data_IF_792767374331
#
_entry.id   IF_792767374331
#
_cell.length_a   1.000
_cell.length_b   1.000
_cell.length_c   1.000
_cell.angle_alpha   90.00
_cell.angle_beta   90.00
_cell.angle_gamma   90.00
#
_symmetry.space_group_name_H-M   'P 1'
#
loop_
_entity.id
_entity.type
_entity.pdbx_description
1 polymer ?
#
# COMPACT_ATOMS: atom_id res chain seq x y z
N UNK A 1 -5.33 12.59 15.55
CA UNK A 1 -5.55 10.87 15.35
C UNK A 1 -4.68 9.65 15.34
N UNK A 2 -4.55 8.55 16.14
CA UNK A 2 -3.47 7.43 15.22
C UNK A 2 -4.71 6.07 15.24
N UNK A 3 -4.32 5.81 13.69
CA UNK A 3 -4.49 4.45 13.57
C UNK A 3 -4.01 3.32 13.57
N UNK A 4 -4.59 2.45 14.73
CA UNK A 4 -4.30 1.05 15.35
C UNK A 4 -3.08 0.82 16.39
N UNK A 5 -3.02 0.42 17.21
CA UNK A 5 -2.23 0.41 18.30
C UNK A 5 -0.86 -0.01 18.24
N UNK A 6 -0.19 1.03 18.49
CA UNK A 6 1.42 1.53 18.09
C UNK A 6 2.43 0.38 18.52
N UNK A 7 2.05 -1.13 19.54
CA UNK A 7 2.75 -1.46 19.74
C UNK A 7 2.84 -2.92 18.96
N UNK A 8 1.88 -3.43 18.96
CA UNK A 8 1.39 -4.03 17.07
C UNK A 8 1.77 -4.00 16.19
N UNK A 9 1.52 -2.64 16.02
CA UNK A 9 2.56 -1.90 14.65
C UNK A 9 4.03 -1.63 14.50
N UNK A 10 4.56 -1.39 15.91
CA UNK A 10 5.95 -1.94 15.55
C UNK A 10 6.49 -2.57 15.72
N UNK A 11 6.07 -3.77 16.17
CA UNK A 11 6.22 -5.38 16.38
C UNK A 11 5.97 -5.98 15.16
N UNK A 12 5.25 -5.62 13.99
CA UNK A 12 4.97 -5.99 12.50
C UNK A 12 5.88 -5.06 11.31
N UNK A 13 6.44 -3.98 11.45
CA UNK A 13 6.58 -3.19 10.85
C UNK A 13 8.23 -3.51 10.13
N UNK A 14 8.50 -3.54 9.26
CA UNK A 14 9.96 -3.71 8.14
C UNK A 14 10.76 -3.05 9.13
N UNK A 15 12.19 -3.65 9.49
CA UNK A 15 13.01 -3.09 9.75
C UNK A 15 13.45 -1.87 9.47
N UNK A 16 13.59 -2.50 8.40
CA UNK A 16 14.06 -1.08 7.15
C UNK A 16 13.11 0.17 7.33
N UNK A 17 11.78 0.10 7.41
CA UNK A 17 10.76 0.87 7.07
C UNK A 17 11.15 2.62 7.48
N UNK A 18 11.39 2.59 8.58
CA UNK A 18 11.58 3.99 9.23
C UNK A 18 13.25 4.80 8.56
N UNK A 19 14.11 3.54 8.64
CA UNK A 19 15.49 4.19 8.36
C UNK A 19 15.03 4.87 6.75
N UNK A 20 14.33 4.40 5.79
CA UNK A 20 13.93 4.69 4.25
C UNK A 20 13.08 5.62 4.83
N UNK A 21 11.80 5.83 5.43
CA UNK A 21 11.27 6.82 5.31
C UNK A 21 12.39 8.59 5.89
N UNK A 22 13.16 8.33 6.98
CA UNK A 22 13.63 9.03 7.31
C UNK A 22 14.83 9.65 6.00
N UNK A 23 15.09 8.55 5.00
CA UNK A 23 15.89 9.18 3.79
C UNK A 23 14.82 9.97 3.61
N UNK A 24 13.81 9.59 2.96
CA UNK A 24 12.93 10.50 2.08
C UNK A 24 12.36 11.52 2.27
N UNK A 25 12.16 11.43 4.12
CA UNK A 25 11.83 12.83 4.69
C UNK A 25 13.33 13.88 4.41
N UNK A 26 14.48 13.31 4.65
CA UNK A 26 15.32 14.22 4.62
C UNK A 26 15.90 14.97 3.01
N UNK A 27 15.60 13.99 1.96
CA UNK A 27 15.43 14.37 0.74
C UNK A 27 14.24 15.60 0.55
N UNK A 28 12.96 15.45 0.62
CA UNK A 28 12.34 16.38 0.84
C UNK A 28 12.39 17.90 1.50
N UNK A 29 13.14 17.55 2.98
CA UNK A 29 13.52 18.49 3.84
C UNK A 29 14.70 19.72 3.07
N UNK A 30 15.77 18.64 2.22
CA UNK A 30 17.09 19.21 1.38
C UNK A 30 16.06 19.82 0.40
N UNK A 31 15.39 19.42 -0.47
CA UNK A 31 14.25 20.15 -1.59
C UNK A 31 13.77 21.55 -1.12
N UNK A 32 12.70 21.17 -0.47
CA UNK A 32 11.97 22.80 0.08
C UNK A 32 12.91 23.36 0.57
N UNK A 33 14.22 23.34 1.47
CA UNK A 33 14.65 24.56 1.69
C UNK A 33 15.99 25.05 0.70
N UNK A 34 16.36 24.14 -0.48
CA UNK A 34 16.83 24.76 -1.11
C UNK A 34 15.83 25.51 -2.24
N UNK A 35 14.58 25.12 -2.13
CA UNK A 35 13.41 25.91 -2.88
C UNK A 35 13.66 27.26 -2.28
N UNK A 36 12.85 27.21 -1.13
CA UNK A 36 12.73 28.78 -0.56
C UNK A 36 13.80 29.76 -0.45
N UNK A 37 15.46 28.82 -0.25
CA UNK A 37 16.46 29.75 -0.67
C UNK A 37 16.35 30.37 -1.86
N UNK A 38 16.08 29.81 -2.94
CA UNK A 38 16.21 30.00 -4.16
C UNK A 38 14.96 31.29 -4.25
N UNK A 39 13.79 31.08 -3.64
CA UNK A 39 12.72 31.99 -3.87
C UNK A 39 13.23 33.40 -3.49
N UNK A 40 13.87 32.93 -1.87
CA UNK A 40 14.20 34.13 -1.06
C UNK A 40 15.07 35.13 -2.13
N UNK A 41 16.40 34.55 -2.76
CA UNK A 41 17.44 35.08 -3.68
C UNK A 41 16.59 35.50 -4.95
N UNK A 42 15.55 36.04 -5.39
CA UNK A 42 14.69 36.28 -6.36
C UNK A 42 14.66 35.49 -7.90
N UNK A 43 14.94 34.24 -7.79
CA UNK A 43 15.11 33.67 -8.27
C UNK A 43 13.51 34.13 -9.60
N UNK A 44 13.92 34.06 -10.88
CA UNK A 44 12.94 34.36 -11.58
C UNK A 44 12.13 33.12 -12.36
N UNK A 45 12.87 32.17 -12.23
CA UNK A 45 12.29 30.78 -12.71
C UNK A 45 11.40 30.38 -12.00
N UNK A 46 10.14 29.89 -12.05
CA UNK A 46 8.90 29.87 -11.66
C UNK A 46 9.48 28.33 -10.94
N UNK A 47 10.44 27.73 -10.88
CA UNK A 47 10.81 25.99 -10.35
C UNK A 47 10.62 26.08 -8.89
N UNK A 48 11.44 26.92 -7.64
CA UNK A 48 10.75 27.29 -6.36
C UNK A 48 9.22 27.23 -6.41
N UNK A 49 8.73 28.20 -6.84
CA UNK A 49 7.18 28.36 -6.33
C UNK A 49 5.99 27.00 -6.42
N UNK A 50 6.97 25.95 -7.39
CA UNK A 50 6.29 24.55 -7.96
C UNK A 50 6.83 23.43 -6.88
N UNK A 51 8.11 23.36 -6.36
CA UNK A 51 8.16 22.61 -5.02
C UNK A 51 7.85 22.95 -4.31
N UNK A 52 7.40 24.35 -3.66
CA UNK A 52 6.62 24.85 -2.55
C UNK A 52 5.35 24.64 -2.27
N UNK A 53 4.79 24.13 -3.51
CA UNK A 53 3.23 24.26 -4.10
C UNK A 53 2.92 22.70 -3.54
N UNK A 54 4.00 21.54 -4.04
CA UNK A 54 4.10 20.18 -3.86
C UNK A 54 3.21 19.75 -2.38
N UNK A 55 2.90 20.06 -1.51
CA UNK A 55 2.24 20.06 -0.36
C UNK A 55 0.70 20.33 -0.64
N UNK A 56 0.26 21.52 -1.20
CA UNK A 56 -0.98 22.08 -1.50
C UNK A 56 -1.46 20.93 -3.06
N UNK A 57 -0.72 20.59 -3.74
CA UNK A 57 -1.22 19.78 -4.92
C UNK A 57 -1.01 18.29 -4.31
N UNK A 58 -0.49 17.89 -3.26
CA UNK A 58 -0.73 16.29 -2.52
C UNK A 58 -2.34 16.67 -1.60
N UNK A 59 -2.56 17.70 -1.21
CA UNK A 59 -4.09 17.70 -0.47
C UNK A 59 -4.61 17.66 -1.57
N UNK A 60 -4.98 18.15 -2.59
CA UNK A 60 -6.23 18.45 -3.68
C UNK A 60 -6.26 17.34 -4.17
N UNK A 61 -4.64 16.66 -4.78
CA UNK A 61 -5.41 15.35 -5.48
C UNK A 61 -5.53 13.94 -4.65
N UNK A 62 -5.13 14.08 -3.34
CA UNK A 62 -5.69 13.17 -2.80
C UNK A 62 -7.15 13.36 -1.81
N UNK A 63 -7.88 14.41 -1.87
CA UNK A 63 -9.08 14.84 -1.51
C UNK A 63 -9.78 14.54 -3.12
N UNK A 64 -9.51 14.33 -4.04
CA UNK A 64 -10.05 14.59 -5.16
C UNK A 64 -9.98 13.06 -5.31
N UNK A 65 -9.09 12.10 -5.12
CA UNK A 65 -9.17 10.96 -4.92
C UNK A 65 -10.26 10.02 -4.47
N UNK A 66 -10.37 10.58 -2.68
CA UNK A 66 -11.70 10.12 -1.98
C UNK A 66 -12.48 10.36 -2.82
N UNK A 67 -13.00 11.97 -2.85
CA UNK A 67 -14.23 12.24 -3.56
C UNK A 67 -14.56 11.38 -4.87
N UNK A 68 -13.80 11.05 -5.82
CA UNK A 68 -13.85 9.96 -6.38
C UNK A 68 -14.60 8.83 -6.48
N UNK A 69 -13.93 8.04 -5.09
CA UNK A 69 -14.53 6.75 -4.64
C UNK A 69 -15.81 6.93 -4.01
N UNK A 70 -16.10 7.82 -3.41
CA UNK A 70 -17.35 8.52 -2.72
C UNK A 70 -18.59 8.64 -3.85
N UNK A 71 -18.15 8.95 -5.17
CA UNK A 71 -19.26 9.53 -6.26
C UNK A 71 -19.44 8.42 -6.99
N UNK A 72 -18.15 8.08 -7.19
CA UNK A 72 -18.21 6.74 -8.24
C UNK A 72 -18.34 4.86 -8.25
N UNK A 73 -17.68 5.19 -6.92
CA UNK A 73 -17.98 3.79 -6.18
C UNK A 73 -19.06 3.21 -5.61
N UNK A 74 -18.93 1.96 -5.39
CA UNK A 74 -20.41 1.47 -4.50
C UNK A 74 -19.55 1.62 -3.23
N UNK A 75 -20.07 1.35 -2.42
CA UNK A 75 -19.65 1.47 -1.00
C UNK A 75 -20.44 0.34 -0.39
N UNK A 76 -19.41 -0.47 -0.03
CA UNK A 76 -19.31 -1.17 0.95
C UNK A 76 -20.29 -1.41 2.24
N UNK A 77 -21.22 -1.63 2.80
CA UNK A 77 -21.73 -1.38 3.62
C UNK A 77 -22.84 -2.94 4.37
N UNK A 78 -22.98 -2.93 4.99
CA UNK A 78 -24.02 -4.12 5.47
C UNK A 78 -25.13 -4.61 4.66
N UNK A 79 -26.06 -3.68 3.85
CA UNK A 79 -27.46 -3.78 2.84
C UNK A 79 -26.24 -4.43 1.73
N UNK A 80 -24.77 -3.48 1.19
CA UNK A 80 -24.09 -4.01 -0.10
C UNK A 80 -22.78 -4.68 0.28
N UNK A 81 -22.75 -5.36 -0.31
CA UNK A 81 -21.69 -6.44 0.18
C UNK A 81 -21.13 -7.27 1.48
N UNK A 82 -22.45 -7.45 2.27
CA UNK A 82 -22.22 -7.88 3.69
C UNK A 82 -20.68 -8.48 4.03
N UNK A 83 -20.84 -9.51 3.36
CA UNK A 83 -19.42 -10.37 3.36
C UNK A 83 -18.06 -9.48 3.82
N UNK A 84 -18.26 -8.76 2.31
CA UNK A 84 -16.61 -8.03 2.15
C UNK A 84 -16.80 -6.42 3.51
N UNK A 85 -17.86 -5.89 3.98
CA UNK A 85 -18.14 -5.32 5.03
C UNK A 85 -17.71 -5.81 6.33
N UNK A 86 -18.65 -7.17 6.92
CA UNK A 86 -17.23 -7.85 7.55
C UNK A 86 -16.14 -8.30 8.06
N UNK A 87 -15.58 -8.26 6.68
CA UNK A 87 -14.22 -8.41 7.03
C UNK A 87 -13.56 -6.68 7.43
N UNK A 88 -13.74 -6.19 6.71
CA UNK A 88 -13.44 -4.40 7.07
C UNK A 88 -13.46 -4.09 8.69
N UNK A 89 -14.44 -4.39 8.79
CA UNK A 89 -15.31 -4.10 10.24
C UNK A 89 -13.82 -5.11 11.56
N UNK A 90 -13.83 -6.43 10.64
CA UNK A 90 -13.16 -7.25 11.91
C UNK A 90 -11.59 -6.78 11.79
N UNK A 91 -11.38 -6.73 10.31
CA UNK A 91 -9.61 -6.10 9.97
C UNK A 91 -9.44 -4.77 10.88
N UNK A 92 -10.46 -3.36 10.62
CA UNK A 92 -10.70 -2.46 11.52
C UNK A 92 -10.81 -2.98 13.14
N UNK A 93 -11.17 -3.61 13.65
CA UNK A 93 -11.31 -4.09 15.07
C UNK A 93 -9.82 -4.84 15.26
N UNK A 94 -10.02 -6.05 14.55
CA UNK A 94 -7.81 -6.44 15.08
C UNK A 94 -7.28 -5.43 15.25
N UNK A 95 -7.32 -4.21 14.16
CA UNK A 95 -5.81 -3.41 14.69
C UNK A 95 -5.63 -2.53 15.21
N UNK A 96 -7.05 -2.56 16.20
CA UNK A 96 -7.27 -1.38 16.68
C UNK A 96 -7.34 -0.08 16.27
N UNK A 97 -7.87 0.26 15.19
CA UNK A 97 -8.48 1.56 14.13
C UNK A 97 -9.66 1.81 15.09
N UNK A 98 -9.66 3.50 15.54
CA UNK A 98 -9.89 4.34 16.25
C UNK A 98 -11.92 4.19 15.78
N UNK A 99 -11.89 4.22 14.68
CA UNK A 99 -13.43 3.92 13.65
C UNK A 99 -12.90 2.65 12.32
N UNK A 100 -14.04 2.20 12.02
CA UNK A 100 -14.15 2.01 10.48
C UNK A 100 -13.53 2.28 9.41
N UNK A 101 -12.80 2.23 8.34
CA UNK A 101 -12.45 2.93 7.34
C UNK A 101 -13.86 2.68 6.38
N UNK A 102 -13.78 4.35 5.55
CA UNK A 102 -15.13 3.77 4.36
C UNK A 102 -14.40 2.53 3.18
N UNK A 103 -15.35 2.14 2.96
CA UNK A 103 -14.52 0.72 2.18
C UNK A 103 -15.36 1.03 0.70
N UNK A 104 -14.89 0.82 -0.62
CA UNK A 104 -15.71 1.17 -1.92
C UNK A 104 -15.57 0.35 -2.66
N UNK A 105 -16.86 -0.53 -3.27
CA UNK A 105 -16.04 -1.75 -4.64
C UNK A 105 -15.91 -0.58 -6.10
N UNK A 106 -14.82 -0.31 -6.64
CA UNK A 106 -14.87 0.62 -7.80
C UNK A 106 -14.46 -0.23 -9.16
N UNK A 107 -14.78 -0.05 -10.27
CA UNK A 107 -14.72 -0.96 -11.56
C UNK A 107 -13.04 -0.99 -11.60
N UNK A 108 -12.59 -2.69 -11.85
CA UNK A 108 -11.13 -2.42 -12.00
C UNK A 108 -10.82 -2.74 -13.33
N UNK A 109 -11.34 -2.80 -14.67
CA UNK A 109 -11.41 -2.94 -15.56
C UNK A 109 -10.39 -3.75 -16.36
N UNK A 110 -10.55 -5.25 -15.36
CA UNK A 110 -9.64 -6.43 -16.12
C UNK A 110 -8.24 -6.90 -15.29
N UNK A 111 -8.02 -5.00 -14.52
CA UNK A 111 -7.14 -5.25 -13.40
C UNK A 111 -7.38 -5.66 -11.72
N UNK A 112 -6.43 -6.45 -11.46
CA UNK A 112 -6.82 -6.27 -10.24
C UNK A 112 -5.74 -6.15 -9.29
N UNK A 113 -6.42 -5.21 -8.36
CA UNK A 113 -6.12 -4.17 -7.35
C UNK A 113 -6.98 -3.88 -5.96
N UNK A 114 -6.14 -3.70 -5.24
CA UNK A 114 -7.16 -2.92 -3.95
C UNK A 114 -5.81 -1.90 -3.60
N UNK A 115 -6.64 -0.66 -2.91
CA UNK A 115 -5.55 0.06 -2.40
C UNK A 115 -6.23 0.92 -0.79
N UNK A 116 -5.78 1.61 0.00
CA UNK A 116 -5.63 2.30 0.80
C UNK A 116 -5.35 3.56 0.86
N UNK A 117 -6.37 4.64 1.14
CA UNK A 117 -5.65 5.70 0.78
C UNK A 117 -6.32 6.86 2.37
N UNK A 118 -6.47 7.94 2.49
CA UNK A 118 -6.54 9.15 3.21
C UNK A 118 -6.10 10.01 2.71
N UNK A 119 -7.54 11.25 3.65
CA UNK A 119 -7.79 12.90 3.56
C UNK A 119 -7.91 13.48 4.76
N UNK A 120 -7.14 14.32 5.05
CA UNK A 120 -7.68 14.86 6.51
C UNK A 120 -7.08 13.60 7.40
N UNK A 121 -8.62 13.61 8.26
CA UNK A 121 -8.41 12.53 9.13
C UNK A 121 -9.19 11.10 8.36
N UNK A 122 -9.79 11.28 7.51
CA UNK A 122 -10.82 9.96 7.08
C UNK A 122 -9.77 9.15 6.21
N UNK A 123 -9.78 7.62 6.52
CA UNK A 123 -9.44 6.94 5.86
C UNK A 123 -10.09 5.83 5.14
N UNK A 124 -9.51 5.33 3.72
CA UNK A 124 -10.81 4.50 3.27
C UNK A 124 -9.96 3.42 2.45
N UNK A 125 -10.34 2.40 2.00
CA UNK A 125 -9.92 1.32 1.17
C UNK A 125 -11.03 1.16 -0.38
N UNK A 126 -10.76 0.79 -1.37
CA UNK A 126 -11.30 1.01 -2.74
C UNK A 126 -10.55 -0.27 -3.00
N UNK A 127 -11.28 -1.29 -3.29
CA UNK A 127 -11.84 -3.07 -4.14
C UNK A 127 -11.86 -2.92 -5.13
N UNK A 128 -10.70 -3.03 -6.24
CA UNK A 128 -10.96 -3.71 -7.78
C UNK A 128 -12.64 -4.73 -7.59
N UNK A 129 -13.08 -4.12 -8.59
CA UNK A 129 -14.49 -5.23 -8.90
C UNK A 129 -14.12 -6.53 -9.53
N UNK A 130 -12.92 -6.58 -10.12
CA UNK A 130 -12.17 -7.96 -10.19
C UNK A 130 -11.78 -8.99 -9.30
N UNK A 131 -11.65 -8.43 -8.14
CA UNK A 131 -11.57 -9.29 -6.69
C UNK A 131 -12.74 -10.00 -6.74
N UNK A 132 -13.62 -9.46 -7.18
CA UNK A 132 -15.03 -10.24 -6.77
C UNK A 132 -15.11 -11.29 -8.15
N UNK A 133 -16.13 -12.29 -7.95
CA UNK A 133 -16.43 -13.37 -8.91
C UNK A 133 -18.10 -13.34 -9.63
N UNK A 134 -18.09 -13.69 -10.65
CA UNK A 134 -19.60 -13.80 -11.36
C UNK A 134 -20.82 -14.01 -10.58
N UNK A 135 -22.05 -13.08 -10.06
CA UNK A 135 -22.77 -13.35 -9.17
C UNK A 135 -22.70 -12.96 -7.79
N UNK A 136 -21.26 -12.11 -7.60
CA UNK A 136 -20.91 -11.44 -6.26
C UNK A 136 -20.83 -12.08 -5.07
N UNK A 137 -20.34 -13.21 -5.52
CA UNK A 137 -19.86 -14.36 -4.15
C UNK A 137 -18.29 -13.86 -4.71
N UNK A 138 -17.24 -14.02 -3.20
CA UNK A 138 -15.88 -14.07 -3.60
C UNK A 138 -15.53 -15.55 -4.05
N UNK A 139 -15.08 -15.82 -4.97
CA UNK A 139 -14.20 -16.38 -5.33
C UNK A 139 -13.52 -17.45 -4.36
N UNK A 140 -12.72 -16.83 -3.42
CA UNK A 140 -11.95 -17.19 -2.80
C UNK A 140 -12.40 -15.69 -1.63
N UNK A 141 -12.84 -16.58 -0.46
CA UNK A 141 -13.25 -15.18 0.65
C UNK A 141 -12.02 -14.90 1.41
N UNK A 142 -11.40 -16.08 1.82
CA UNK A 142 -9.96 -16.00 2.42
C UNK A 142 -9.08 -15.27 1.90
N UNK A 143 -8.75 -15.31 0.16
CA UNK A 143 -7.76 -14.17 -0.17
C UNK A 143 -8.23 -12.80 -0.23
N UNK A 144 -9.56 -12.50 -0.69
CA UNK A 144 -10.05 -11.09 -0.57
C UNK A 144 -9.17 -10.85 1.06
N UNK A 145 -10.52 -11.87 1.91
CA UNK A 145 -9.91 -11.23 3.65
C UNK A 145 -8.60 -10.73 3.60
N UNK A 146 -7.40 -11.68 3.16
CA UNK A 146 -5.70 -10.88 3.02
C UNK A 146 -6.15 -9.80 2.30
N UNK A 147 -5.95 -9.88 1.27
CA UNK A 147 -6.19 -8.49 0.79
C UNK A 147 -6.46 -7.15 1.26
N UNK A 148 -7.93 -7.75 2.08
CA UNK A 148 -8.29 -6.23 2.94
C UNK A 148 -7.69 -6.16 4.14
N UNK A 149 -7.37 -6.85 4.93
CA UNK A 149 -6.27 -6.98 5.62
C UNK A 149 -5.22 -6.17 5.69
N UNK A 150 -4.51 -6.51 3.83
CA UNK A 150 -3.19 -5.87 3.89
C UNK A 150 -3.19 -4.47 3.50
N UNK A 151 -4.53 -4.24 3.06
CA UNK A 151 -5.25 -2.69 2.72
C UNK A 151 -5.32 -2.10 4.07
N UNK A 152 -5.90 -2.51 4.99
CA UNK A 152 -6.42 -1.85 6.45
C UNK A 152 -4.71 -2.15 7.11
N UNK A 153 -3.79 -2.47 7.26
CA UNK A 153 -2.83 -2.74 7.77
C UNK A 153 -1.68 -1.56 7.00
N UNK A 154 -2.11 -0.82 5.57
CA UNK A 154 -1.81 -0.21 5.54
C UNK A 154 -1.85 1.27 6.44
N UNK A 155 -3.19 1.56 6.32
CA UNK A 155 -4.48 2.09 7.50
C UNK A 155 -3.34 2.47 9.11
N UNK A 156 -3.51 1.21 9.71
CA UNK A 156 -2.92 0.47 10.72
C UNK A 156 -1.83 1.27 11.03
N UNK A 157 -0.68 1.00 10.01
CA UNK A 157 0.65 1.16 10.08
C UNK A 157 0.95 2.41 9.69
N UNK A 158 -0.14 3.67 9.44
CA UNK A 158 -0.09 5.03 9.49
C UNK A 158 0.82 5.03 8.11
N UNK A 159 0.39 4.61 6.88
CA UNK A 159 1.01 4.72 5.60
C UNK A 159 0.64 5.68 4.85
N UNK A 160 -0.62 5.76 5.02
CA UNK A 160 -1.89 6.96 4.00
C UNK A 160 -2.04 7.96 4.71
N UNK A 161 -1.21 8.57 6.47
CA UNK A 161 -1.33 9.69 6.29
C UNK A 161 -1.12 10.55 5.58
N UNK A 162 -1.74 12.18 5.62
CA UNK A 162 -1.57 13.24 4.70
C UNK A 162 -0.29 13.42 5.24
N UNK A 163 0.04 13.98 6.50
CA UNK A 163 1.79 14.07 6.71
C UNK A 163 2.67 13.76 6.34
N UNK A 164 2.85 12.14 6.34
CA UNK A 164 3.40 11.08 5.86
C UNK A 164 3.62 11.52 4.43
N UNK A 165 2.13 11.22 3.66
CA UNK A 165 2.27 11.30 1.96
C UNK A 165 3.30 12.78 1.63
N UNK A 166 2.80 13.81 2.10
CA UNK A 166 3.47 15.29 2.09
C UNK A 166 5.03 14.68 2.18
N UNK A 167 5.40 14.53 3.01
CA UNK A 167 7.02 14.38 3.74
C UNK A 167 7.34 13.33 2.76
N UNK A 168 7.05 12.46 1.66
CA UNK A 168 7.90 11.37 1.25
C UNK A 168 7.49 12.06 -0.39
N UNK A 169 6.59 12.66 -1.18
CA UNK A 169 5.76 13.51 -1.88
C UNK A 169 7.09 13.71 -3.27
N UNK A 170 7.90 14.62 -2.62
CA UNK A 170 9.51 14.42 -3.73
C UNK A 170 10.21 13.19 -3.82
N UNK A 171 10.20 12.56 -2.97
CA UNK A 171 11.25 11.63 -3.28
C UNK A 171 10.43 10.51 -3.36
N UNK A 172 9.33 10.37 -4.02
CA UNK A 172 8.60 9.35 -4.58
C UNK A 172 8.86 9.54 -5.94
N UNK A 173 9.65 10.34 -6.68
CA UNK A 173 9.54 11.00 -7.97
C UNK A 173 10.97 10.52 -8.11
N UNK A 174 11.87 10.37 -7.60
CA UNK A 174 13.39 10.07 -7.24
C UNK A 174 13.55 8.43 -7.55
N UNK A 175 13.71 7.64 -8.77
CA UNK A 175 14.21 6.56 -8.62
C UNK A 175 14.85 5.52 -7.68
N UNK A 176 13.65 4.72 -7.46
CA UNK A 176 14.53 3.57 -6.38
C UNK A 176 14.57 5.04 -4.64
N UNK A 177 14.17 5.77 -4.52
CA UNK A 177 14.50 6.05 -2.98
C UNK A 177 12.97 6.09 -2.61
N UNK A 178 11.92 6.46 -3.15
CA UNK A 178 10.49 6.70 -2.60
C UNK A 178 10.16 5.02 -2.72
N UNK A 179 10.70 4.52 -4.17
CA UNK A 179 10.19 3.11 -4.44
C UNK A 179 10.58 2.21 -3.34
N UNK A 180 11.68 2.41 -2.77
CA UNK A 180 12.65 1.16 -1.44
C UNK A 180 11.64 2.10 -0.46
N UNK A 181 11.22 2.91 0.49
CA UNK A 181 10.05 2.81 1.59
C UNK A 181 8.89 2.07 0.79
N UNK A 182 8.62 2.70 -0.45
CA UNK A 182 7.11 1.61 -0.59
C UNK A 182 7.30 0.01 -0.46
N UNK A 183 8.08 -0.49 -1.20
CA UNK A 183 8.41 -1.65 -1.09
C UNK A 183 8.60 -2.27 0.64
N UNK A 184 9.48 -1.46 1.57
CA UNK A 184 9.51 -2.02 2.75
C UNK A 184 7.83 -2.01 3.25
N UNK A 185 7.15 -0.60 3.32
CA UNK A 185 5.77 -0.42 3.66
C UNK A 185 5.17 -2.03 3.22
N UNK A 186 4.65 -2.69 1.90
CA UNK A 186 3.98 -3.88 1.53
C UNK A 186 4.77 -4.60 2.45
N UNK A 187 5.94 -5.05 2.62
CA UNK A 187 6.23 -5.97 3.54
C UNK A 187 5.30 -5.55 5.30
N UNK A 188 5.59 -4.44 5.39
CA UNK A 188 5.08 -4.03 7.06
C UNK A 188 3.17 -4.27 6.59
N UNK A 189 2.74 -4.18 5.45
CA UNK A 189 0.99 -4.77 5.25
C UNK A 189 1.23 -6.25 4.99
N UNK A 190 2.11 -6.97 4.36
CA UNK A 190 1.88 -8.32 4.48
C UNK A 190 1.79 -8.89 5.83
N UNK A 191 2.61 -7.97 6.86
CA UNK A 191 2.86 -8.94 8.04
C UNK A 191 2.01 -8.40 8.57
N UNK A 192 0.84 -7.53 8.55
CA UNK A 192 -0.23 -7.02 8.91
C UNK A 192 -1.52 -8.08 8.42
N UNK A 193 -1.70 -8.62 7.29
CA UNK A 193 -2.80 -9.41 6.41
C UNK A 193 -2.38 -10.93 7.50
N UNK A 194 -0.95 -11.19 7.64
CA UNK A 194 -0.57 -12.38 7.38
C UNK A 194 -0.83 -12.30 9.24
N UNK A 195 -1.03 -11.68 10.10
CA UNK A 195 -1.65 -11.78 11.48
C UNK A 195 -2.77 -11.66 11.77
N UNK A 196 -3.89 -11.01 10.30
CA UNK A 196 -5.54 -11.12 10.46
C UNK A 196 -5.67 -12.29 9.83
N UNK A 197 -5.02 -12.88 8.39
CA UNK A 197 -5.89 -13.41 8.18
C UNK A 197 -4.61 -15.14 7.30
N UNK A 198 -3.77 -15.24 8.29
CA UNK A 198 -3.21 -16.45 7.92
C UNK A 198 -3.48 -17.42 6.83
N UNK A 199 -4.42 -17.90 6.84
CA UNK A 199 -4.84 -18.98 5.89
C UNK A 199 -5.06 -18.32 4.43
N UNK A 200 -5.36 -16.76 4.19
CA UNK A 200 -5.34 -16.36 3.08
C UNK A 200 -4.34 -15.52 2.40
N UNK A 201 -3.38 -16.05 2.88
CA UNK A 201 -1.92 -15.26 2.45
C UNK A 201 -1.40 -16.20 0.79
N UNK A 202 -1.92 -17.52 0.52
CA UNK A 202 -2.19 -17.76 -0.80
C UNK A 202 -2.93 -17.18 -1.88
N UNK A 203 -3.89 -16.59 -1.33
CA UNK A 203 -4.70 -15.59 -2.15
C UNK A 203 -3.76 -14.83 -3.02
N UNK A 204 -2.56 -13.96 -2.71
CA UNK A 204 -1.60 -13.62 -3.22
C UNK A 204 -1.44 -13.85 -4.74
N UNK A 205 -1.62 -15.09 -4.87
CA UNK A 205 -1.46 -16.04 -6.33
C UNK A 205 -2.52 -15.03 -7.45
N UNK A 206 -3.81 -14.58 -6.81
CA UNK A 206 -4.74 -13.63 -7.77
C UNK A 206 -4.12 -12.68 -7.94
N UNK A 207 -3.04 -11.54 -7.44
CA UNK A 207 -2.43 -10.50 -8.06
C UNK A 207 -1.31 -10.84 -9.07
N UNK A 208 -0.83 -12.33 -8.66
CA UNK A 208 0.02 -12.28 -9.98
C UNK A 208 -0.22 -12.97 -11.12
N UNK A 209 -1.53 -13.97 -10.99
CA UNK A 209 -1.71 -14.57 -12.54
C UNK A 209 -3.18 -14.53 -12.66
N UNK A 210 -3.98 -13.70 -11.85
CA UNK A 210 -5.34 -13.10 -12.33
C UNK A 210 -6.17 -13.98 -11.55
N UNK A 211 -7.69 -13.62 -11.77
CA UNK A 211 -8.44 -14.18 -11.25
C UNK A 211 -8.97 -15.64 -11.68
N UNK A 212 -8.57 -15.42 -13.14
CA UNK A 212 -8.89 -16.81 -13.50
C UNK A 212 -8.13 -17.93 -13.63
N UNK A 213 -6.36 -18.03 -13.39
CA UNK A 213 -5.12 -18.61 -13.34
C UNK A 213 -4.94 -18.85 -11.68
N UNK A 214 -5.10 -18.00 -10.90
CA UNK A 214 -4.50 -17.87 -10.13
C UNK A 214 -4.63 -19.53 -9.08
N UNK A 215 -5.88 -20.14 -9.20
CA UNK A 215 -5.67 -21.35 -8.62
C UNK A 215 -5.05 -22.76 -9.12
N UNK A 216 -4.57 -22.43 -10.69
CA UNK A 216 -3.33 -23.39 -10.98
C UNK A 216 -1.71 -23.04 -10.56
N UNK A 217 -1.66 -21.77 -9.78
CA UNK A 217 -0.25 -21.00 -9.63
C UNK A 217 -0.18 -21.89 -8.48
N UNK A 218 1.40 -22.38 -8.25
CA UNK A 218 1.65 -23.35 -6.89
C UNK A 218 2.47 -21.90 -6.32
N UNK A 219 2.32 -21.68 -4.92
CA UNK A 219 2.65 -20.33 -3.98
C UNK A 219 3.94 -20.59 -3.94
N UNK A 220 4.32 -22.39 -3.23
CA UNK A 220 5.58 -22.46 -3.32
C UNK A 220 7.04 -22.40 -4.16
N UNK A 221 6.65 -23.04 -5.63
CA UNK A 221 7.12 -22.89 -6.80
C UNK A 221 7.27 -21.36 -6.97
N UNK A 222 6.93 -20.27 -6.60
CA UNK A 222 6.84 -19.00 -7.05
C UNK A 222 8.25 -18.51 -5.95
N UNK A 223 8.05 -18.81 -5.04
CA UNK A 223 8.56 -18.34 -3.78
C UNK A 223 10.04 -19.21 -3.69
N UNK A 224 10.51 -20.14 -4.06
CA UNK A 224 11.84 -21.48 -4.29
C UNK A 224 12.17 -20.09 -5.20
N UNK A 225 12.05 -19.98 -6.71
CA UNK A 225 12.65 -18.65 -7.34
C UNK A 225 13.18 -17.76 -6.64
N UNK A 226 13.28 -17.06 -5.78
CA UNK A 226 13.31 -16.25 -5.02
C UNK A 226 15.31 -16.35 -5.01
N UNK A 227 15.85 -17.60 -5.24
CA UNK A 227 16.97 -18.09 -4.85
C UNK A 227 17.98 -18.09 -6.20
N UNK A 228 16.85 -18.51 -7.38
CA UNK A 228 17.67 -18.80 -8.86
C UNK A 228 17.52 -18.03 -9.35
N UNK A 229 16.31 -16.82 -9.27
CA UNK A 229 16.06 -15.89 -9.79
C UNK A 229 16.53 -14.43 -9.68
N UNK A 230 18.01 -14.29 -9.86
CA UNK A 230 19.41 -13.14 -9.47
C UNK A 230 19.53 -12.52 -10.44
N UNK A 231 20.58 -11.64 -10.60
CA UNK A 231 21.10 -11.00 -11.41
C UNK A 231 20.74 -9.27 -11.49
N UNK A 232 21.57 -8.70 -12.06
CA UNK A 232 21.31 -6.91 -12.39
C UNK A 232 20.35 -6.72 -12.84
N UNK A 233 19.56 -7.27 -13.96
CA UNK A 233 18.27 -6.78 -14.29
C UNK A 233 17.32 -7.02 -13.36
N UNK A 234 17.14 -8.06 -12.41
CA UNK A 234 15.99 -8.59 -11.57
C UNK A 234 16.10 -8.02 -10.22
N UNK A 235 17.67 -7.21 -10.22
CA UNK A 235 17.36 -6.06 -9.10
C UNK A 235 17.49 -4.85 -9.68
N UNK A 236 17.53 -4.37 -11.21
CA UNK A 236 17.00 -3.44 -11.10
C UNK A 236 15.43 -2.98 -11.79
N UNK A 237 14.78 -3.96 -11.76
CA UNK A 237 13.47 -4.63 -11.60
C UNK A 237 12.62 -4.09 -10.61
N UNK A 238 13.41 -4.79 -9.12
CA UNK A 238 13.14 -4.69 -8.13
C UNK A 238 13.96 -2.82 -7.73
N UNK A 239 14.17 -2.31 -7.82
CA UNK A 239 14.92 -1.15 -7.67
C UNK A 239 13.62 -0.01 -8.31
N UNK A 240 13.03 -0.45 -9.35
CA UNK A 240 12.36 0.82 -10.11
C UNK A 240 10.90 0.31 -9.86
N UNK A 241 10.66 -0.69 -8.83
CA UNK A 241 9.06 -1.25 -8.85
C UNK A 241 8.79 -0.56 -7.22
N UNK A 242 7.62 -0.49 -7.02
CA UNK A 242 6.66 0.26 -5.85
C UNK A 242 6.65 -0.69 -5.28
N UNK A 243 6.21 -2.18 -5.80
CA UNK A 243 5.82 -3.38 -5.11
C UNK A 243 7.17 -4.39 -4.82
N UNK A 244 7.38 -4.93 -3.92
CA UNK A 244 8.56 -6.08 -3.88
C UNK A 244 7.85 -7.11 -4.81
N UNK A 245 9.11 -7.67 -5.82
CA UNK A 245 9.06 -8.68 -6.76
C UNK A 245 8.24 -10.08 -6.29
N UNK A 246 7.11 -10.46 -7.10
CA UNK A 246 6.60 -11.25 -6.89
C UNK A 246 7.63 -12.72 -5.88
N UNK A 247 9.02 -13.09 -6.70
CA UNK A 247 9.52 -14.23 -5.93
C UNK A 247 10.17 -13.74 -4.34
N UNK A 248 10.37 -12.34 -4.27
CA UNK A 248 11.04 -11.88 -3.11
C UNK A 248 9.75 -11.93 -2.01
N UNK A 249 8.57 -11.49 -2.61
CA UNK A 249 7.21 -11.21 -2.02
C UNK A 249 6.55 -12.53 -1.44
N UNK A 250 6.30 -13.24 -2.06
CA UNK A 250 6.21 -14.78 -1.70
C UNK A 250 7.14 -15.65 -0.95
N UNK A 251 8.31 -15.26 -0.99
CA UNK A 251 9.80 -15.69 -0.17
C UNK A 251 9.51 -15.50 1.19
N UNK A 252 9.19 -14.27 1.18
CA UNK A 252 8.90 -13.54 2.37
C UNK A 252 7.42 -13.95 3.47
N UNK A 253 6.70 -14.38 2.85
CA UNK A 253 5.66 -15.15 3.63
C UNK A 253 5.96 -16.41 3.74
N UNK A 254 6.43 -17.41 3.28
CA UNK A 254 7.08 -18.46 3.70
C UNK A 254 7.63 -18.23 4.44
N UNK A 255 9.10 -17.75 4.02
CA UNK A 255 10.53 -18.09 5.41
C UNK A 255 10.30 -16.33 6.13
N UNK A 256 10.19 -16.82 7.09
CA UNK A 256 9.86 -15.64 8.52
C UNK A 256 11.10 -15.00 9.21
N UNK A 257 12.03 -16.05 8.95
CA UNK A 257 13.07 -15.82 9.64
C UNK A 257 13.67 -14.60 9.80
N UNK A 258 13.72 -14.16 8.70
CA UNK A 258 14.45 -13.23 8.25
C UNK A 258 13.07 -11.81 7.60
N UNK A 259 13.11 -10.58 7.39
CA UNK A 259 12.72 -9.49 6.86
C UNK A 259 12.70 -9.90 5.69
N UNK A 260 12.19 -9.32 4.38
CA UNK A 260 11.56 -8.88 3.06
C UNK A 260 13.17 -8.56 2.31
N UNK A 261 13.60 -8.91 1.37
CA UNK A 261 14.42 -7.99 1.10
C UNK A 261 14.10 -6.64 0.09
N UNK A 262 14.74 -5.36 0.59
CA UNK A 262 14.74 -4.37 -0.17
C UNK A 262 15.37 -4.21 -1.41
N UNK A 263 16.46 -4.57 -1.77
CA UNK A 263 17.19 -4.62 -2.84
C UNK A 263 17.78 -6.03 -3.32
#
# INVERSE_FOLDING_TARGET
MRWGDPRRTRALRHPKENTALLVCLAVTALAVTGALNRALDGESSGQPLFVLAIPLLVFFVRGQLYARQRVNGVRISEAQFPEAHRMVVDAARAFELPQVPDAYVVPGHGHINAFASGHGSRRFVAIHSDLFEVGGRLADPEALRFVIGHEIGHIAAGHVSYWRQFGISIADIIPGIGATLSRAQEYTADNHALEFCPEGKEGLRVLAAGKYLYRDVDFGAIAARAHTDQGLFVMLVNLLSSHPVNTWRFHALIDRSQPGRLL
#
